data_IF_887647785346
#
_entry.id   IF_887647785346
#
_cell.length_a   1.000
_cell.length_b   1.000
_cell.length_c   1.000
_cell.angle_alpha   90.00
_cell.angle_beta   90.00
_cell.angle_gamma   90.00
#
_symmetry.space_group_name_H-M   'P 1'
#
loop_
_entity.id
_entity.type
_entity.pdbx_description
1 polymer ?
#
# COMPACT_ATOMS: atom_id res chain seq x y z
N UNK A 1 -19.77 -3.66 31.83
CA UNK A 1 -19.07 -3.42 30.97
C UNK A 1 -19.43 -3.12 29.28
N UNK A 2 -18.60 -3.02 28.51
CA UNK A 2 -17.54 -2.55 27.36
C UNK A 2 -17.69 -0.75 26.74
N UNK A 3 -17.88 -0.39 27.25
CA UNK A 3 -18.11 1.32 26.57
C UNK A 3 -16.08 1.78 26.24
N UNK A 4 -15.58 1.39 26.97
CA UNK A 4 -13.96 1.92 26.88
C UNK A 4 -13.20 1.23 25.85
N UNK A 5 -13.23 -0.30 26.10
CA UNK A 5 -12.70 -1.15 24.82
C UNK A 5 -13.58 -1.15 23.72
N UNK A 6 -14.82 -0.51 23.51
CA UNK A 6 -15.36 -0.67 21.95
C UNK A 6 -14.89 0.73 21.36
N UNK A 7 -14.51 1.94 22.17
CA UNK A 7 -13.89 2.79 21.90
C UNK A 7 -12.58 2.76 21.37
N UNK A 8 -11.84 1.93 21.96
CA UNK A 8 -10.40 1.53 21.48
C UNK A 8 -10.50 0.41 20.31
N UNK A 9 -11.16 -0.23 20.00
CA UNK A 9 -11.00 -1.08 18.86
C UNK A 9 -11.59 -0.26 18.18
N UNK A 10 -12.66 0.54 18.22
CA UNK A 10 -12.76 1.33 17.13
C UNK A 10 -11.52 2.81 16.30
N UNK A 11 -11.05 2.50 17.18
CA UNK A 11 -9.86 3.98 17.04
C UNK A 11 -8.84 2.81 16.52
N UNK A 12 -8.89 1.62 16.78
CA UNK A 12 -7.45 1.30 16.42
C UNK A 12 -7.83 0.95 14.89
N UNK A 13 -8.93 0.38 14.40
CA UNK A 13 -9.54 0.10 13.52
C UNK A 13 -9.24 1.25 12.31
N UNK A 14 -9.67 2.30 12.71
CA UNK A 14 -9.67 3.93 12.34
C UNK A 14 -7.87 4.09 12.17
N UNK A 15 -7.26 3.53 12.61
CA UNK A 15 -5.90 4.16 12.54
C UNK A 15 -5.55 3.29 11.48
N UNK A 16 -5.54 1.60 11.77
CA UNK A 16 -5.17 0.83 10.56
C UNK A 16 -5.41 1.16 9.02
N UNK A 17 -6.95 1.52 8.83
CA UNK A 17 -7.33 1.93 7.93
C UNK A 17 -6.91 3.16 7.25
N UNK A 18 -6.41 4.37 8.17
CA UNK A 18 -5.74 5.58 7.38
C UNK A 18 -4.33 4.92 6.97
N UNK A 19 -3.32 4.52 8.03
CA UNK A 19 -2.13 3.81 8.11
C UNK A 19 -2.76 3.46 5.88
N UNK A 20 -2.93 2.61 5.87
CA UNK A 20 -3.14 1.99 4.33
C UNK A 20 -3.68 2.43 3.03
N UNK A 21 -4.93 3.65 3.61
CA UNK A 21 -5.06 4.62 2.88
C UNK A 21 -3.76 5.60 2.06
N UNK A 22 -3.04 5.96 3.50
CA UNK A 22 -1.80 6.37 3.33
C UNK A 22 -0.85 6.04 2.62
N UNK A 23 -0.52 4.37 2.68
CA UNK A 23 0.45 3.64 1.89
C UNK A 23 -0.11 3.73 0.45
N UNK A 24 -1.48 3.66 -0.40
CA UNK A 24 -2.14 3.65 -1.51
C UNK A 24 -1.70 5.06 -1.82
N UNK A 25 -1.82 5.80 -1.57
CA UNK A 25 -1.80 7.38 -1.69
C UNK A 25 0.03 7.73 -2.23
N UNK A 26 0.86 6.90 -1.89
CA UNK A 26 2.14 7.38 -2.25
C UNK A 26 2.38 6.53 -3.01
N UNK A 27 2.17 5.36 -2.54
CA UNK A 27 2.23 4.05 -3.88
C UNK A 27 1.60 4.56 -5.49
N UNK A 28 0.31 5.01 -5.28
CA UNK A 28 -0.51 5.28 -6.61
C UNK A 28 0.90 6.68 -7.28
N UNK A 29 1.35 7.72 -6.17
CA UNK A 29 1.28 8.69 -6.54
C UNK A 29 3.42 8.42 -7.44
N UNK A 30 4.09 7.63 -6.98
CA UNK A 30 4.88 7.17 -7.30
C UNK A 30 4.49 6.32 -9.00
N UNK A 31 3.50 5.39 -8.50
CA UNK A 31 3.33 4.70 -10.04
C UNK A 31 2.82 5.90 -11.16
N UNK A 32 1.70 6.96 -10.73
CA UNK A 32 1.45 7.82 -11.32
C UNK A 32 2.81 8.33 -12.21
N UNK A 33 3.63 9.10 -11.30
CA UNK A 33 5.31 9.52 -12.37
C UNK A 33 5.66 8.62 -13.05
N UNK A 34 6.23 7.24 -12.47
CA UNK A 34 6.64 6.44 -13.20
C UNK A 34 5.97 5.89 -14.85
N UNK A 35 4.76 5.81 -14.80
CA UNK A 35 3.44 6.05 -15.95
C UNK A 35 3.47 6.98 -16.63
N UNK A 36 3.85 8.70 -15.80
CA UNK A 36 3.96 9.94 -16.81
C UNK A 36 5.16 9.73 -16.89
N UNK A 37 6.00 9.74 -16.81
CA UNK A 37 7.95 9.79 -17.15
C UNK A 37 8.53 8.52 -17.14
N UNK A 38 8.55 7.11 -18.25
CA UNK A 38 9.09 6.51 -17.06
C UNK A 38 11.08 6.40 -17.87
N UNK A 39 11.56 7.44 -16.41
CA UNK A 39 12.80 7.24 -16.42
C UNK A 39 13.52 6.43 -15.38
N UNK A 40 14.59 6.20 -15.03
CA UNK A 40 15.85 4.99 -14.11
C UNK A 40 15.00 5.53 -13.09
N UNK A 41 15.22 6.77 -12.54
CA UNK A 41 15.22 7.72 -11.15
C UNK A 41 13.21 7.46 -10.65
N UNK A 42 12.70 7.27 -12.13
CA UNK A 42 11.11 7.28 -11.26
C UNK A 42 11.17 5.72 -11.36
N UNK A 43 11.65 4.77 -12.32
CA UNK A 43 11.60 3.73 -11.55
C UNK A 43 11.94 2.86 -10.20
N UNK A 44 13.42 3.66 -9.77
CA UNK A 44 13.98 3.42 -8.16
C UNK A 44 12.81 4.09 -7.38
N UNK A 45 12.42 5.23 -7.60
CA UNK A 45 11.50 5.76 -6.73
C UNK A 45 10.03 4.65 -6.75
N UNK A 46 9.51 4.40 -7.45
CA UNK A 46 8.41 3.40 -7.59
C UNK A 46 8.76 2.05 -6.70
N UNK A 47 9.92 1.56 -7.38
CA UNK A 47 10.75 -0.08 -6.46
C UNK A 47 10.40 0.78 -5.00
N UNK A 48 11.74 1.64 -4.58
CA UNK A 48 11.60 2.03 -3.05
C UNK A 48 10.35 2.03 -2.42
N UNK A 49 9.40 2.77 -2.60
CA UNK A 49 8.49 3.32 -2.43
C UNK A 49 7.25 1.85 -2.29
N UNK A 50 7.36 0.82 -3.02
CA UNK A 50 6.56 -0.28 -2.93
C UNK A 50 7.18 -1.27 -1.93
N UNK A 51 8.54 -1.04 -2.04
CA UNK A 51 9.06 -2.07 -0.94
C UNK A 51 9.53 -1.56 0.21
N UNK A 52 9.57 -0.46 0.83
CA UNK A 52 9.18 0.30 1.91
C UNK A 52 7.88 -0.13 2.31
N UNK A 53 7.05 0.08 1.79
CA UNK A 53 5.30 0.33 1.91
C UNK A 53 4.79 -1.09 1.94
N UNK A 54 5.09 -2.14 1.14
CA UNK A 54 4.62 -3.15 0.96
C UNK A 54 4.61 -4.24 2.46
N UNK A 55 5.54 -4.09 3.27
CA UNK A 55 5.84 -5.07 4.82
C UNK A 55 4.82 -4.38 5.47
N UNK A 56 4.38 -2.92 5.74
CA UNK A 56 3.07 -2.60 6.54
C UNK A 56 2.23 -3.10 6.36
N UNK A 57 1.74 -2.66 5.21
CA UNK A 57 0.48 -3.33 4.51
C UNK A 57 0.59 -5.15 5.00
N UNK A 58 1.40 -5.89 4.92
CA UNK A 58 1.64 -6.89 4.85
C UNK A 58 0.66 -7.53 6.28
N UNK A 59 1.86 -6.83 7.12
CA UNK A 59 1.75 -7.02 8.81
C UNK A 59 -0.15 -6.38 9.14
N UNK A 60 -0.67 -5.93 8.36
CA UNK A 60 -1.86 -5.17 8.75
C UNK A 60 -3.11 -6.31 8.21
N UNK A 61 -2.62 -6.71 6.82
CA UNK A 61 -3.73 -7.88 6.25
C UNK A 61 -3.51 -9.07 6.87
N UNK A 62 -2.65 -9.50 7.62
CA UNK A 62 -2.18 -10.64 7.99
C UNK A 62 -3.35 -11.25 9.23
N UNK A 63 -3.82 -9.23 9.69
CA UNK A 63 -4.58 -9.55 11.58
C UNK A 63 -6.05 -8.85 10.44
N UNK A 64 -6.31 -8.46 9.71
CA UNK A 64 -7.05 -7.70 8.68
C UNK A 64 -7.20 -8.19 6.99
N UNK A 65 -8.53 -9.60 6.99
CA UNK A 65 -8.44 -9.93 5.89
C UNK A 65 -9.09 -8.94 4.81
N UNK A 66 -9.58 -7.54 5.49
CA UNK A 66 -9.86 -6.73 4.46
C UNK A 66 -9.07 -5.41 3.58
N UNK A 67 -7.81 -6.20 4.18
CA UNK A 67 -6.49 -5.38 3.66
C UNK A 67 -5.58 -6.45 2.42
N UNK A 68 -6.12 -7.64 2.51
CA UNK A 68 -5.37 -8.74 1.65
C UNK A 68 -5.27 -8.27 0.14
N UNK A 69 -6.50 -7.57 -0.42
CA UNK A 69 -6.08 -7.08 -1.28
C UNK A 69 -5.60 -6.15 -1.94
N UNK A 70 -5.30 -5.25 -1.26
CA UNK A 70 -4.52 -4.37 -1.08
C UNK A 70 -2.61 -4.77 -0.85
N UNK A 71 -2.70 -5.94 -0.33
CA UNK A 71 -1.60 -6.07 -0.37
C UNK A 71 -1.51 -7.32 -1.52
N UNK A 72 -2.23 -7.54 -2.15
CA UNK A 72 -2.16 -8.40 -3.21
C UNK A 72 -1.42 -7.49 -4.23
N UNK A 73 -2.26 -6.26 -4.82
CA UNK A 73 -2.19 -5.24 -5.76
C UNK A 73 -0.91 -5.05 -5.60
N UNK A 74 -0.26 -4.29 -3.96
CA UNK A 74 1.02 -3.68 -3.99
C UNK A 74 1.94 -4.72 -4.31
N UNK A 75 2.35 -6.10 -4.49
CA UNK A 75 3.25 -7.27 -4.55
C UNK A 75 2.91 -7.20 -6.33
N UNK A 76 1.57 -6.99 -6.44
CA UNK A 76 1.84 -7.01 -8.25
C UNK A 76 2.35 -5.84 -8.98
N UNK A 77 2.22 -4.66 -8.24
CA UNK A 77 2.75 -4.04 -8.61
C UNK A 77 4.49 -3.91 -8.47
N UNK A 78 4.70 -4.27 -7.64
CA UNK A 78 6.32 -3.97 -7.33
C UNK A 78 6.84 -5.25 -8.46
N UNK A 79 6.56 -6.47 -8.38
CA UNK A 79 6.96 -7.00 -9.28
C UNK A 79 6.73 -6.72 -10.55
N UNK A 80 6.05 -5.84 -11.19
CA UNK A 80 5.62 -5.60 -12.50
C UNK A 80 7.06 -4.33 -12.63
N UNK A 81 7.23 -3.58 -11.38
CA UNK A 81 7.91 -2.43 -11.44
C UNK A 81 9.72 -3.20 -11.99
N UNK A 82 9.85 -4.24 -10.97
CA UNK A 82 11.05 -5.23 -11.14
C UNK A 82 11.38 -5.57 -12.53
N UNK A 83 10.10 -6.12 -12.90
CA UNK A 83 10.56 -6.84 -14.26
C UNK A 83 10.67 -5.47 -15.48
N UNK A 84 10.70 -4.35 -15.26
CA UNK A 84 10.39 -3.49 -16.22
C UNK A 84 8.58 -3.43 -17.24
N UNK A 85 7.96 -4.24 -16.10
CA UNK A 85 6.48 -3.72 -16.87
C UNK A 85 5.20 -2.60 -16.29
N UNK A 86 4.56 -2.44 -16.57
CA UNK A 86 3.43 -1.43 -16.01
C UNK A 86 2.82 -1.28 -15.03
N UNK A 87 3.33 -0.98 -13.61
CA UNK A 87 2.40 -1.22 -12.92
C UNK A 87 1.25 0.04 -12.74
N UNK A 88 0.62 -0.91 -12.08
CA UNK A 88 -0.95 0.06 -11.86
C UNK A 88 -1.18 0.13 -10.45
N UNK A 89 -2.39 1.47 -10.68
CA UNK A 89 -3.08 1.99 -9.51
C UNK A 89 -3.05 0.70 -8.22
N UNK A 90 -3.41 1.02 -7.27
CA UNK A 90 -4.04 -0.05 -6.04
C UNK A 90 -5.41 0.70 -5.17
N UNK A 91 -5.51 -0.17 -5.40
CA UNK A 91 -7.29 0.27 -5.01
C UNK A 91 -7.69 -0.18 -3.81
N UNK A 92 -8.25 0.57 -2.53
CA UNK A 92 -8.63 0.13 -1.65
C UNK A 92 -9.93 -1.21 -1.46
#
# INVERSE_FOLDING_TARGET
MNAIKDQAVSKNKQLLLNIVLHAIEQVNFAIRNLNKRSTIGMLMQCEDTLTDLLPIVKMIADDDVNFESVYSQMSIALSAAQIGGEPMEIEL
#
